data_IF_192727173061
#
_entry.id   IF_192727173061
#
_cell.length_a   1.000
_cell.length_b   1.000
_cell.length_c   1.000
_cell.angle_alpha   90.00
_cell.angle_beta   90.00
_cell.angle_gamma   90.00
#
_symmetry.space_group_name_H-M   'P 1'
#
loop_
_entity.id
_entity.type
_entity.pdbx_description
1 polymer ?
#
# COMPACT_ATOMS: atom_id res chain seq x y z
N UNK A 1 7.19 3.73 -22.03
CA UNK A 1 6.10 2.75 -20.54
C UNK A 1 5.79 1.49 -21.58
N UNK A 2 6.45 0.24 -21.03
CA UNK A 2 5.94 -1.01 -21.07
C UNK A 2 4.74 -1.63 -20.79
N UNK A 3 3.93 -1.51 -21.33
CA UNK A 3 2.50 -2.06 -20.58
C UNK A 3 2.23 -3.49 -20.34
N UNK A 4 2.85 -3.93 -20.50
CA UNK A 4 2.52 -5.90 -20.42
C UNK A 4 3.57 -5.89 -19.15
N UNK A 5 4.72 -4.93 -18.67
CA UNK A 5 5.06 -5.11 -17.22
C UNK A 5 4.64 -4.02 -15.88
N UNK A 6 3.83 -2.76 -16.86
CA UNK A 6 3.02 -2.41 -15.76
C UNK A 6 1.77 -2.76 -15.37
N UNK A 7 0.96 -4.07 -16.51
CA UNK A 7 -0.55 -4.19 -15.72
C UNK A 7 0.06 -5.74 -14.69
N UNK A 8 1.41 -6.58 -15.09
CA UNK A 8 1.51 -7.11 -14.34
C UNK A 8 1.76 -6.69 -12.81
N UNK A 9 3.13 -5.52 -12.66
CA UNK A 9 3.06 -4.70 -11.62
C UNK A 9 1.41 -4.49 -10.96
N UNK A 10 0.79 -3.79 -11.91
CA UNK A 10 -0.42 -3.39 -10.97
C UNK A 10 -1.46 -4.92 -10.13
N UNK A 11 -1.49 -6.16 -11.28
CA UNK A 11 -1.79 -6.98 -10.65
C UNK A 11 -1.29 -7.68 -9.26
N UNK A 12 -0.18 -7.64 -9.56
CA UNK A 12 0.98 -8.47 -8.45
C UNK A 12 0.93 -7.67 -6.87
N UNK A 13 1.23 -6.05 -7.29
CA UNK A 13 1.21 -5.24 -6.15
C UNK A 13 -0.54 -5.13 -5.37
N UNK A 14 -1.34 -4.96 -6.58
CA UNK A 14 -3.02 -5.53 -6.14
C UNK A 14 -3.35 -6.88 -4.81
N UNK A 15 -2.52 -7.90 -5.21
CA UNK A 15 -2.98 -8.92 -4.90
C UNK A 15 -1.71 -9.01 -2.90
N UNK A 16 -0.36 -8.72 -3.32
CA UNK A 16 0.06 -8.12 -2.17
C UNK A 16 -0.53 -7.29 -1.08
N UNK A 17 -1.29 -5.68 -1.70
CA UNK A 17 -1.93 -5.13 -0.91
C UNK A 17 -2.86 -5.94 -0.02
N UNK A 18 -4.01 -6.69 -0.79
CA UNK A 18 -4.88 -7.57 -0.28
C UNK A 18 -4.07 -8.29 0.87
N UNK A 19 -3.31 -8.80 0.76
CA UNK A 19 -2.20 -9.52 1.97
C UNK A 19 -1.71 -9.33 3.09
N UNK A 20 -1.25 -8.46 2.59
CA UNK A 20 -0.48 -7.30 3.60
C UNK A 20 -1.74 -6.26 4.27
N UNK A 21 -2.50 -6.21 4.24
CA UNK A 21 -3.99 -5.42 4.59
C UNK A 21 -4.32 -6.48 5.49
N UNK A 22 -5.23 -7.61 4.82
CA UNK A 22 -5.01 -8.54 5.89
C UNK A 22 -4.43 -8.76 6.80
N UNK A 23 -3.02 -9.08 6.60
CA UNK A 23 -2.46 -9.61 7.99
C UNK A 23 -2.30 -8.07 8.79
N UNK A 24 -2.65 -6.81 8.39
CA UNK A 24 -1.93 -5.90 9.32
C UNK A 24 -3.16 -5.71 9.68
N UNK A 25 -4.60 -5.55 9.44
CA UNK A 25 -5.42 -4.88 10.13
C UNK A 25 -6.31 -6.25 10.88
N UNK A 26 -6.47 -7.44 10.60
CA UNK A 26 -7.11 -8.98 10.89
C UNK A 26 -6.00 -9.45 11.87
N UNK A 27 -4.84 -9.51 11.83
CA UNK A 27 -4.27 -10.41 12.40
C UNK A 27 -2.92 -9.91 13.18
N UNK A 28 -2.79 -8.28 13.39
CA UNK A 28 -1.60 -7.58 13.83
C UNK A 28 -2.46 -6.75 14.79
N UNK A 29 -4.23 -5.57 13.86
CA UNK A 29 -4.39 -4.75 14.80
C UNK A 29 -5.60 -5.49 15.16
N UNK A 30 -6.14 -6.45 14.75
CA UNK A 30 -7.18 -6.95 15.45
C UNK A 30 -7.80 -7.16 16.80
N UNK A 31 -7.21 -7.35 17.66
CA UNK A 31 -6.95 -7.43 19.09
C UNK A 31 -7.71 -6.05 19.35
N UNK A 32 -6.82 -4.75 18.88
CA UNK A 32 -6.96 -3.38 19.06
C UNK A 32 -8.61 -2.86 18.41
N UNK A 33 -8.80 -3.79 17.68
CA UNK A 33 -10.32 -3.23 16.98
C UNK A 33 -11.34 -3.42 17.73
N UNK A 34 -11.12 -4.62 18.37
CA UNK A 34 -12.13 -5.01 19.42
C UNK A 34 -12.43 -4.83 21.04
N UNK A 35 -11.10 -4.16 20.94
CA UNK A 35 -10.70 -3.48 22.46
C UNK A 35 -12.33 -2.58 22.72
N UNK A 36 -12.53 -2.52 24.21
CA UNK A 36 -13.82 -1.41 24.71
C UNK A 36 -13.28 -0.30 24.05
N UNK A 37 -13.97 0.69 24.17
CA UNK A 37 -14.02 2.02 23.46
C UNK A 37 -14.04 2.01 22.10
N UNK A 38 -12.96 0.90 21.66
CA UNK A 38 -12.47 1.11 20.04
C UNK A 38 -13.61 0.82 19.46
N UNK A 39 -14.12 -0.85 19.48
CA UNK A 39 -14.75 -1.15 18.32
C UNK A 39 -16.58 -0.86 17.99
N UNK A 40 -16.48 0.24 18.99
CA UNK A 40 -18.11 1.18 18.79
C UNK A 40 -17.50 2.41 18.02
N UNK A 41 -16.00 2.81 17.78
CA UNK A 41 -15.65 3.57 16.70
C UNK A 41 -15.77 3.29 15.03
N UNK A 42 -15.78 2.16 14.69
CA UNK A 42 -16.26 1.10 13.57
C UNK A 42 -17.18 0.58 13.36
N UNK A 43 -17.80 0.47 12.09
CA UNK A 43 -18.31 -0.85 11.98
C UNK A 43 -18.65 -2.02 11.81
N UNK A 44 -19.53 -2.33 12.68
CA UNK A 44 -20.32 -3.86 13.07
C UNK A 44 -19.73 -4.30 11.69
N UNK A 45 -19.52 -6.28 11.96
CA UNK A 45 -18.45 -7.02 10.66
C UNK A 45 -19.70 -7.41 9.69
N UNK A 46 -20.78 -7.56 10.26
CA UNK A 46 -21.70 -7.65 9.12
C UNK A 46 -22.13 -6.34 8.17
N UNK A 47 -21.81 -5.31 8.06
CA UNK A 47 -22.10 -4.25 7.33
C UNK A 47 -20.60 -3.88 6.77
N UNK A 48 -19.64 -4.45 7.34
CA UNK A 48 -17.89 -4.07 7.02
C UNK A 48 -18.19 -4.87 5.70
N UNK A 49 -18.39 -6.28 5.62
CA UNK A 49 -18.52 -7.05 4.97
C UNK A 49 -19.47 -6.91 3.90
N UNK A 50 -20.30 -6.31 3.80
CA UNK A 50 -21.26 -6.08 2.82
C UNK A 50 -20.60 -5.19 2.00
N UNK A 51 -19.83 -4.38 2.38
CA UNK A 51 -19.11 -3.22 2.05
C UNK A 51 -17.71 -3.14 0.74
N UNK A 52 -17.32 -4.62 1.76
CA UNK A 52 -15.62 -4.87 1.45
C UNK A 52 -15.44 -4.66 0.03
N UNK A 53 -16.53 -5.00 -1.24
CA UNK A 53 -16.05 -4.49 -2.18
C UNK A 53 -15.89 -3.16 -3.10
N UNK A 54 -16.15 -2.21 -2.21
CA UNK A 54 -15.99 -0.68 -2.67
C UNK A 54 -14.31 -0.68 -2.15
N UNK A 55 -13.72 -1.33 -0.72
CA UNK A 55 -12.55 -1.58 -0.35
C UNK A 55 -11.77 -2.08 -1.70
N UNK A 56 -11.93 -2.90 -2.48
CA UNK A 56 -11.24 -3.73 -2.99
C UNK A 56 -11.32 -2.85 -4.50
N UNK A 57 -12.29 -2.16 -4.59
CA UNK A 57 -12.83 -0.92 -5.98
C UNK A 57 -11.51 -0.06 -5.77
N UNK A 58 -11.40 0.95 -4.65
CA UNK A 58 -10.58 1.90 -3.92
C UNK A 58 -8.51 1.58 -4.19
N UNK A 59 -8.57 0.48 -3.30
CA UNK A 59 -7.50 0.04 -3.40
C UNK A 59 -6.77 -0.71 -4.82
N UNK A 60 -7.49 -0.85 -5.80
CA UNK A 60 -7.05 -1.45 -7.15
C UNK A 60 -6.87 0.13 -7.91
N UNK A 61 -7.94 1.11 -7.57
CA UNK A 61 -7.40 2.79 -8.04
C UNK A 61 -6.05 2.99 -7.55
N UNK A 62 -5.81 2.88 -6.47
CA UNK A 62 -4.72 3.17 -5.59
C UNK A 62 -3.81 2.52 -6.16
N UNK A 63 -3.58 1.21 -6.31
CA UNK A 63 -2.18 0.23 -6.76
C UNK A 63 -2.25 0.72 -8.42
N UNK A 64 -3.25 1.48 -9.03
CA UNK A 64 -3.07 1.72 -10.39
C UNK A 64 -2.41 2.93 -10.38
N UNK A 65 -2.89 3.87 -9.67
CA UNK A 65 -1.46 5.17 -9.40
C UNK A 65 -0.50 5.07 -9.05
N UNK A 66 -0.34 4.53 -8.21
CA UNK A 66 0.73 4.33 -7.38
C UNK A 66 2.15 3.78 -8.38
N UNK A 67 1.18 2.59 -8.96
CA UNK A 67 2.31 2.20 -10.17
C UNK A 67 2.55 2.74 -11.88
N UNK A 68 1.37 3.63 -11.52
CA UNK A 68 1.60 4.57 -12.91
C UNK A 68 2.65 5.66 -12.47
N UNK A 69 2.59 6.05 -11.35
CA UNK A 69 3.37 7.51 -11.09
C UNK A 69 4.54 6.75 -11.01
N UNK A 70 5.28 6.04 -10.66
CA UNK A 70 6.51 4.94 -10.38
C UNK A 70 6.46 4.68 -11.88
N UNK A 71 5.94 4.20 -12.57
CA UNK A 71 6.49 3.69 -13.82
C UNK A 71 6.92 5.27 -14.72
N UNK A 72 6.10 6.28 -14.60
CA UNK A 72 6.32 7.59 -15.65
C UNK A 72 7.46 8.01 -15.32
N UNK A 73 7.93 8.19 -13.64
CA UNK A 73 8.87 8.53 -13.48
C UNK A 73 10.26 7.77 -12.81
N UNK A 74 10.41 6.76 -13.61
CA UNK A 74 11.18 5.44 -13.33
C UNK A 74 11.96 6.32 -14.27
N UNK A 75 13.38 6.44 -13.73
CA UNK A 75 15.00 6.65 -14.04
C UNK A 75 16.15 5.12 -14.02
N UNK A 76 15.65 4.66 -14.35
CA UNK A 76 16.23 3.17 -13.97
C UNK A 76 17.38 3.01 -13.52
N UNK A 77 17.05 3.45 -12.13
CA UNK A 77 18.29 3.33 -10.67
C UNK A 77 18.17 2.40 -10.17
N UNK A 78 16.77 1.06 -10.34
CA UNK A 78 16.91 -0.06 -10.07
C UNK A 78 15.89 0.04 -8.65
N UNK A 79 16.13 -0.86 -7.98
CA UNK A 79 15.50 -1.45 -6.68
C UNK A 79 15.77 -0.25 -5.71
N UNK A 80 16.52 0.44 -5.85
CA UNK A 80 16.79 1.75 -4.97
C UNK A 80 15.87 3.22 -4.86
N UNK A 81 15.47 2.91 -6.72
CA UNK A 81 14.29 4.06 -6.94
C UNK A 81 12.97 3.48 -6.26
N UNK A 82 12.39 2.67 -6.26
CA UNK A 82 11.32 1.79 -5.92
C UNK A 82 11.33 2.08 -4.19
N UNK A 83 12.48 1.84 -3.61
CA UNK A 83 12.17 1.86 -2.10
C UNK A 83 12.21 3.58 -2.00
N UNK A 84 13.17 4.19 -2.47
CA UNK A 84 12.54 5.92 -2.30
C UNK A 84 11.57 5.98 -2.22
N UNK A 85 10.47 5.63 -3.46
CA UNK A 85 9.77 5.79 -4.19
C UNK A 85 8.77 5.97 -2.63
N UNK A 86 9.01 4.19 -2.67
CA UNK A 86 7.83 3.87 -1.81
C UNK A 86 7.72 4.50 -0.53
N UNK A 87 8.66 5.19 -0.07
CA UNK A 87 9.29 6.20 1.23
C UNK A 87 8.71 7.48 0.99
N UNK A 88 8.81 7.68 -0.33
CA UNK A 88 8.13 9.35 -0.24
C UNK A 88 6.72 9.28 -0.20
N UNK A 89 6.03 8.23 -1.08
CA UNK A 89 4.32 8.12 -0.99
C UNK A 89 3.78 7.51 0.71
N UNK A 90 4.72 6.79 1.02
CA UNK A 90 4.42 6.47 2.68
C UNK A 90 4.41 6.99 3.77
N UNK A 91 5.11 8.47 3.20
CA UNK A 91 5.34 9.61 4.42
C UNK A 91 4.38 10.59 4.26
N UNK A 92 3.88 10.20 2.65
CA UNK A 92 2.76 11.75 2.13
C UNK A 92 1.16 11.15 2.98
N UNK A 93 1.25 9.62 1.99
CA UNK A 93 -0.48 9.61 2.10
C UNK A 93 -0.83 8.85 3.04
N UNK A 94 -0.25 8.02 3.99
CA UNK A 94 -0.10 7.45 4.97
C UNK A 94 -0.25 8.24 6.61
N UNK A 95 0.35 9.31 6.42
CA UNK A 95 0.81 10.23 7.40
C UNK A 95 -0.75 10.53 7.51
N UNK A 96 -1.28 11.24 6.05
CA UNK A 96 -2.15 12.67 6.17
C UNK A 96 -2.95 11.64 6.71
N UNK A 97 -3.73 10.27 6.14
CA UNK A 97 -5.00 9.06 6.70
C UNK A 97 -4.71 9.09 7.51
N UNK A 98 -3.71 8.65 8.48
CA UNK A 98 -3.75 8.33 9.71
C UNK A 98 -3.86 9.17 10.92
N UNK A 99 -3.45 10.68 10.64
CA UNK A 99 -3.72 11.61 11.68
C UNK A 99 -4.62 12.43 11.40
N UNK A 100 -5.53 12.60 10.01
CA UNK A 100 -6.28 13.11 9.87
C UNK A 100 -7.60 12.36 10.55
N UNK A 101 -7.81 10.62 10.86
CA UNK A 101 -8.33 10.15 11.03
C UNK A 101 -7.74 10.15 12.62
N UNK A 102 -6.96 10.64 13.49
CA UNK A 102 -6.80 10.47 14.89
C UNK A 102 -7.72 11.41 15.04
N UNK A 103 -7.93 12.74 14.33
CA UNK A 103 -8.33 14.09 14.58
C UNK A 103 -9.88 13.86 14.75
N UNK A 104 -10.64 13.03 13.51
CA UNK A 104 -11.78 12.62 13.25
C UNK A 104 -12.40 11.48 14.22
N UNK A 105 -11.97 10.84 14.64
CA UNK A 105 -12.46 9.22 15.08
C UNK A 105 -11.75 9.16 16.47
N UNK A 106 -12.09 8.84 17.62
CA UNK A 106 -11.84 8.79 19.09
C UNK A 106 -11.21 7.82 19.46
N UNK A 107 -9.77 7.53 18.11
CA UNK A 107 -8.82 6.56 18.64
C UNK A 107 -8.02 6.72 19.36
N UNK A 108 -7.08 5.96 19.87
CA UNK A 108 -5.66 6.09 20.73
C UNK A 108 -4.31 6.70 20.00
N UNK A 109 -3.90 7.64 20.19
CA UNK A 109 -2.66 7.90 19.36
C UNK A 109 -1.48 6.71 18.71
N UNK A 110 -1.91 5.47 19.70
CA UNK A 110 -0.93 4.16 19.60
C UNK A 110 -1.18 3.66 18.30
N UNK A 111 -3.15 4.00 18.16
CA UNK A 111 -3.56 3.18 16.56
C UNK A 111 -3.16 4.17 15.36
N UNK A 112 -3.29 5.45 15.75
CA UNK A 112 -3.19 6.31 14.54
C UNK A 112 -1.25 6.33 13.65
N UNK A 113 -0.35 5.69 14.88
CA UNK A 113 0.92 5.56 14.63
C UNK A 113 1.13 4.36 14.10
N UNK A 114 0.50 3.09 14.23
CA UNK A 114 0.47 2.25 13.67
C UNK A 114 -0.02 2.07 12.47
N UNK A 115 -0.82 3.08 12.01
CA UNK A 115 -1.51 2.49 10.74
C UNK A 115 -0.55 3.39 10.06
N UNK A 116 0.09 4.63 10.47
CA UNK A 116 1.28 5.45 9.91
C UNK A 116 2.34 4.52 9.40
N UNK A 117 2.70 3.71 10.40
CA UNK A 117 3.82 2.85 10.08
C UNK A 117 3.81 1.89 8.92
N UNK A 118 2.42 1.55 9.41
CA UNK A 118 2.46 -0.20 8.74
C UNK A 118 2.26 0.59 7.45
N UNK A 119 1.77 1.80 6.92
CA UNK A 119 1.55 2.09 5.72
C UNK A 119 2.64 2.65 4.86
N UNK A 120 3.70 3.14 5.72
CA UNK A 120 5.07 3.18 5.16
C UNK A 120 5.85 1.81 4.75
N UNK A 121 5.77 1.29 5.72
CA UNK A 121 6.55 -0.46 5.21
C UNK A 121 5.66 -1.17 3.72
N UNK A 122 4.43 -0.76 3.79
CA UNK A 122 3.85 -1.45 3.02
C UNK A 122 4.05 -0.78 1.82
N UNK A 123 4.01 0.66 1.62
CA UNK A 123 4.16 1.59 0.07
C UNK A 123 5.96 1.31 -0.14
N UNK A 124 6.37 0.71 0.88
CA UNK A 124 8.13 0.57 0.37
C UNK A 124 8.42 -0.65 0.24
N UNK A 125 7.46 -1.71 0.33
CA UNK A 125 7.53 -3.18 -0.20
C UNK A 125 6.95 -2.80 -1.83
N UNK A 126 5.40 -2.39 -1.82
CA UNK A 126 4.99 -2.06 -2.72
C UNK A 126 5.81 -1.47 -4.22
N UNK A 127 6.83 -0.35 -3.34
CA UNK A 127 7.68 0.38 -4.52
C UNK A 127 8.97 -0.84 -4.75
N UNK A 128 9.44 -1.08 -4.17
CA UNK A 128 10.37 -2.18 -4.38
C UNK A 128 9.90 -3.40 -5.47
N UNK A 129 8.76 -3.94 -5.10
CA UNK A 129 8.19 -5.18 -5.78
C UNK A 129 7.83 -4.45 -7.33
N UNK A 130 7.14 -3.19 -7.29
CA UNK A 130 7.02 -2.19 -8.78
C UNK A 130 8.43 -2.09 -9.36
N UNK A 131 9.46 -1.78 -9.19
CA UNK A 131 10.97 -1.53 -9.32
C UNK A 131 11.33 -2.75 -10.04
N UNK A 132 11.31 -4.21 -9.26
CA UNK A 132 11.59 -5.36 -9.56
C UNK A 132 11.24 -5.96 -10.65
N UNK A 133 9.60 -5.91 -11.20
CA UNK A 133 9.08 -6.01 -12.17
C UNK A 133 9.48 -5.46 -13.57
N UNK A 134 9.71 -3.87 -13.02
CA UNK A 134 9.59 -3.11 -14.21
C UNK A 134 10.93 -2.32 -14.63
N UNK A 135 11.84 -2.92 -13.71
CA UNK A 135 13.60 -2.70 -14.12
C UNK A 135 13.60 -3.35 -15.67
N UNK A 136 14.45 -2.65 -16.50
CA UNK A 136 14.73 -3.27 -18.41
C UNK A 136 15.26 -4.65 -18.13
N UNK A 137 15.23 -5.32 -19.14
CA UNK A 137 16.34 -6.70 -19.25
C UNK A 137 17.38 -5.88 -19.34
N UNK A 138 18.36 -6.60 -18.47
CA UNK A 138 19.85 -6.43 -18.70
C UNK A 138 19.96 -6.88 -20.12
N UNK A 139 20.57 -5.63 -20.79
CA UNK A 139 20.66 -6.02 -22.53
C UNK A 139 21.92 -7.37 -22.47
N UNK A 140 21.80 -8.57 -23.32
CA UNK A 140 22.71 -9.01 -23.21
C UNK A 140 23.98 -8.77 -23.72
N UNK A 141 24.90 -8.51 -23.33
CA UNK A 141 26.08 -7.65 -23.63
C UNK A 141 26.95 -9.19 -24.25
N UNK A 142 26.54 -9.60 -25.16
CA UNK A 142 27.07 -10.73 -25.80
C UNK A 142 26.98 -10.24 -27.66
N UNK A 143 28.35 -9.65 -28.25
CA UNK A 143 28.89 -9.94 -29.26
C UNK A 143 29.84 -8.34 -29.28
N UNK A 144 31.11 -9.23 -28.79
CA UNK A 144 32.12 -8.79 -29.64
C UNK A 144 32.59 -9.10 -30.71
#
# INVERSE_FOLDING_TARGET
MNVKKFWIAVVVVFILAQATGVFIHVVMLGPTYESEGIKEVFRGMEEMNSKMWIMWITDLVWVFFFTYIFVKGYENKGLLEGIKYGVYIGLFIPFVFAYQSYVIYPVPYSLAFQWFLYGVIQCVIYGLVVAAIYKPKEAISGEA
#
